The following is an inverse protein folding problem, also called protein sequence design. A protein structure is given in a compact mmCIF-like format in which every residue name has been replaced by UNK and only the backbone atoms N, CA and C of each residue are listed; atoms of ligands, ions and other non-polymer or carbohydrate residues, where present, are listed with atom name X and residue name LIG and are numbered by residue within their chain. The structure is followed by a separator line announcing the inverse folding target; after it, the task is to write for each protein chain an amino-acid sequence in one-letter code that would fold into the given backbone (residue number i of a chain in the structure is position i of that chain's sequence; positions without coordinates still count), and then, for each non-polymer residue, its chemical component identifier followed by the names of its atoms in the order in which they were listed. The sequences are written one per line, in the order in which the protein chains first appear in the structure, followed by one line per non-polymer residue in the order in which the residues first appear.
data_IF_044383237860
#
_entry.id   IF_044383237860
#
_cell.length_a   1.000
_cell.length_b   1.000
_cell.length_c   1.000
_cell.angle_alpha   90.00
_cell.angle_beta   90.00
_cell.angle_gamma   90.00
#
_symmetry.space_group_name_H-M   'P 1'
#
loop_
_entity.id
_entity.type
_entity.pdbx_description
1 polymer ?
#
# COMPACT_ATOMS: atom_id res chain seq x y z
N UNK A 1 3.22 -2.63 8.81
CA UNK A 1 3.18 -0.98 8.80
C UNK A 1 4.65 -0.41 7.69
N UNK A 2 4.11 0.81 7.53
CA UNK A 2 5.38 1.73 6.73
C UNK A 2 5.65 2.80 7.85
N UNK A 3 7.27 3.01 7.86
CA UNK A 3 7.76 4.71 8.02
C UNK A 3 8.20 4.98 6.60
N UNK A 4 7.69 5.76 5.64
CA UNK A 4 8.51 6.10 4.65
C UNK A 4 9.40 7.39 5.30
N UNK A 5 9.08 7.79 6.43
CA UNK A 5 9.80 9.28 6.74
C UNK A 5 9.56 9.01 7.95
N UNK A 6 10.76 8.99 9.13
CA UNK A 6 11.03 9.30 10.20
C UNK A 6 9.58 10.27 11.11
N UNK A 7 8.85 9.82 11.80
CA UNK A 7 7.77 10.04 11.97
C UNK A 7 6.24 9.58 11.52
N UNK A 8 6.39 9.49 10.13
CA UNK A 8 5.39 9.47 9.31
C UNK A 8 4.94 7.90 8.98
N UNK A 9 4.36 7.62 10.06
CA UNK A 9 3.40 6.05 9.72
C UNK A 9 2.48 6.07 8.84
N UNK A 10 2.19 5.10 7.58
CA UNK A 10 1.49 4.42 7.22
C UNK A 10 0.71 2.97 7.78
N UNK A 11 -0.16 3.49 7.50
CA UNK A 11 -1.46 1.61 8.13
C UNK A 11 -2.36 1.67 7.12
N UNK A 12 -1.73 0.39 5.93
CA UNK A 12 -2.61 0.15 4.52
C UNK A 12 -2.72 -1.10 4.51
N UNK A 13 -3.59 -1.59 3.84
CA UNK A 13 -4.04 -3.03 3.59
C UNK A 13 -5.51 -3.30 4.53
N UNK A 14 -6.42 -2.38 4.64
CA UNK A 14 -7.47 -2.66 5.76
C UNK A 14 -8.40 -3.74 5.27
N UNK A 15 -8.52 -3.86 3.44
CA UNK A 15 -8.89 -4.47 2.81
C UNK A 15 -10.77 -4.26 3.36
N UNK A 16 -11.08 -3.42 3.60
CA UNK A 16 -12.58 -3.13 4.19
C UNK A 16 -12.86 -3.44 5.43
N UNK A 17 -11.37 -3.62 6.68
CA UNK A 17 -12.02 -3.77 8.40
C UNK A 17 -11.01 -2.73 8.92
N UNK A 18 -11.32 -1.49 7.85
CA UNK A 18 -10.85 -0.27 8.21
C UNK A 18 -11.15 0.11 9.69
N UNK A 19 -12.14 -0.09 10.10
CA UNK A 19 -12.91 1.21 10.83
C UNK A 19 -12.04 0.13 12.63
N UNK A 20 -12.48 -1.09 12.18
CA UNK A 20 -12.20 -2.02 13.54
C UNK A 20 -11.00 -1.99 13.88
N UNK A 21 -9.88 -1.91 12.34
CA UNK A 21 -8.58 -2.25 12.58
C UNK A 21 -7.71 -0.90 13.52
N UNK A 22 -8.33 0.19 12.75
CA UNK A 22 -7.84 1.67 12.89
C UNK A 22 -8.12 2.08 14.13
N UNK A 23 -9.25 1.69 14.59
CA UNK A 23 -9.81 2.15 16.33
C UNK A 23 -8.80 1.47 17.13
N UNK A 24 -8.83 -0.03 16.98
CA UNK A 24 -7.40 -0.57 17.38
C UNK A 24 -6.19 -0.45 17.68
N UNK A 25 -5.67 -0.08 16.27
CA UNK A 25 -4.12 0.01 15.91
C UNK A 25 -3.70 1.50 16.91
N UNK A 26 -4.77 2.54 17.35
CA UNK A 26 -4.60 3.92 16.87
C UNK A 26 -3.68 4.50 18.12
N UNK A 27 -4.13 3.94 19.31
CA UNK A 27 -3.22 4.06 20.37
C UNK A 27 -2.04 3.73 20.54
N UNK A 28 -1.65 2.38 20.28
CA UNK A 28 -0.39 1.64 19.59
C UNK A 28 0.62 2.89 19.23
N UNK A 29 0.14 2.99 17.86
CA UNK A 29 0.80 4.31 16.82
C UNK A 29 1.10 5.29 17.30
N UNK A 30 0.24 6.23 18.10
CA UNK A 30 0.21 7.61 19.29
C UNK A 30 1.68 7.02 19.96
N UNK A 31 1.60 6.10 20.61
CA UNK A 31 2.43 5.48 21.76
C UNK A 31 3.76 5.19 21.28
N UNK A 32 4.08 4.96 20.03
CA UNK A 32 5.29 4.46 18.85
C UNK A 32 5.60 5.89 18.64
N UNK A 33 4.35 7.03 17.99
CA UNK A 33 5.19 8.24 17.47
C UNK A 33 5.61 9.20 19.20
N UNK A 34 5.30 8.68 19.88
CA UNK A 34 5.72 9.39 21.28
C UNK A 34 6.82 9.01 21.77
N UNK A 35 7.34 7.65 21.68
CA UNK A 35 8.07 7.10 22.02
C UNK A 35 9.36 6.79 21.02
N UNK A 36 8.81 6.09 20.13
CA UNK A 36 10.20 5.85 19.17
C UNK A 36 9.63 4.20 19.72
N UNK A 37 9.36 3.59 20.53
CA UNK A 37 9.26 2.48 20.74
C UNK A 37 8.84 0.88 20.34
N UNK A 38 9.83 0.57 19.11
CA UNK A 38 8.99 -0.33 18.09
C UNK A 38 8.41 -1.69 18.46
N UNK A 39 8.39 -1.72 20.18
CA UNK A 39 7.69 -2.99 20.84
C UNK A 39 6.18 -2.35 21.22
N UNK A 40 6.14 -1.51 21.12
CA UNK A 40 4.48 -0.60 21.02
C UNK A 40 3.93 -0.84 19.63
N UNK A 41 4.34 -1.21 18.85
CA UNK A 41 3.53 -1.78 17.25
C UNK A 41 3.05 -3.15 17.37
N UNK A 42 1.77 -3.76 17.16
CA UNK A 42 1.12 -5.24 16.76
C UNK A 42 2.20 -5.86 15.83
N UNK A 43 2.79 -5.17 15.20
CA UNK A 43 3.25 -5.51 13.65
C UNK A 43 4.85 -4.63 13.17
N UNK A 44 5.52 -5.44 12.88
CA UNK A 44 6.98 -4.95 12.43
C UNK A 44 6.96 -3.91 11.52
N UNK A 45 7.51 -2.84 11.35
CA UNK A 45 7.71 -2.09 10.15
C UNK A 45 8.31 -2.83 8.84
N UNK A 46 7.86 -2.42 8.04
CA UNK A 46 8.26 -2.61 7.12
C UNK A 46 8.76 -1.73 5.58
N UNK A 47 9.90 -1.64 4.77
CA UNK A 47 10.17 -0.58 3.79
C UNK A 47 8.89 -0.35 2.41
N UNK A 48 8.55 0.23 2.21
CA UNK A 48 7.89 0.96 1.14
C UNK A 48 8.38 -0.10 -0.24
N UNK A 49 7.98 -1.36 -0.86
CA UNK A 49 8.70 -1.74 -2.00
C UNK A 49 8.01 -0.91 -2.88
N UNK A 50 9.12 -0.78 -3.46
CA UNK A 50 8.93 0.18 -5.39
C UNK A 50 7.63 -1.01 -6.01
N UNK A 51 7.16 -0.46 -7.05
CA UNK A 51 6.75 -1.45 -7.73
C UNK A 51 7.42 -1.54 -8.92
N UNK A 52 8.11 -2.65 -9.59
CA UNK A 52 9.26 -2.72 -10.65
C UNK A 52 8.94 -2.46 -11.85
N UNK A 53 9.73 -1.23 -12.49
CA UNK A 53 9.33 -0.71 -13.78
C UNK A 53 7.65 0.01 -13.75
N UNK A 54 7.49 0.40 -12.77
CA UNK A 54 6.44 1.53 -12.70
C UNK A 54 6.22 2.71 -13.57
N UNK A 55 7.32 2.94 -13.63
CA UNK A 55 7.62 4.38 -14.40
C UNK A 55 7.20 4.12 -15.69
N UNK A 56 6.95 2.50 -16.30
CA UNK A 56 6.34 2.63 -18.10
C UNK A 56 5.17 1.92 -17.60
N UNK A 57 3.98 2.06 -16.21
CA UNK A 57 2.74 1.40 -16.00
C UNK A 57 2.09 2.32 -17.37
N UNK A 58 1.95 3.65 -17.94
CA UNK A 58 0.97 4.43 -18.92
C UNK A 58 1.27 3.68 -20.35
N UNK A 59 2.60 3.05 -20.86
CA UNK A 59 2.70 2.63 -21.78
C UNK A 59 2.46 0.74 -21.57
N UNK A 60 2.42 0.38 -20.39
CA UNK A 60 2.21 -1.07 -20.33
C UNK A 60 0.69 -1.23 -20.43
N UNK A 61 -0.44 -0.38 -19.76
CA UNK A 61 -1.36 -0.11 -19.51
C UNK A 61 -2.28 0.00 -21.16
N UNK A 62 -1.50 0.93 -21.80
CA UNK A 62 -2.08 1.43 -23.26
C UNK A 62 -2.06 0.12 -23.85
N UNK A 63 -0.80 -0.75 -24.03
CA UNK A 63 -0.55 -1.49 -24.81
C UNK A 63 -1.66 -2.85 -24.71
N UNK A 64 -1.67 -2.97 -23.10
CA UNK A 64 -3.05 -4.31 -23.06
C UNK A 64 -4.24 -3.53 -23.11
N UNK A 65 -4.70 -2.44 -23.31
CA UNK A 65 -5.99 -2.41 -24.13
C UNK A 65 -5.56 -2.15 -25.29
N UNK A 66 -5.12 -1.87 -25.98
CA UNK A 66 -5.18 -1.88 -27.27
C UNK A 66 -4.77 -3.45 -27.97
N UNK A 67 -4.14 -4.25 -27.33
CA UNK A 67 -3.88 -5.94 -27.56
C UNK A 67 -5.53 -6.43 -27.12
N UNK A 68 -6.24 -6.22 -25.78
CA UNK A 68 -7.64 -6.64 -25.29
C UNK A 68 -8.60 -6.26 -26.61
N UNK A 69 -8.63 -4.63 -26.88
CA UNK A 69 -9.52 -4.29 -27.96
C UNK A 69 -8.98 -5.12 -29.71
N UNK A 70 -7.45 -5.26 -29.67
CA UNK A 70 -7.68 -6.28 -30.82
C UNK A 70 -7.97 -7.37 -30.93
N UNK A 71 -7.90 -8.45 -29.97
CA UNK A 71 -8.43 -9.49 -29.74
C UNK A 71 -9.98 -9.69 -29.64
N UNK A 72 -11.09 -8.29 -28.77
CA UNK A 72 -11.82 -8.27 -29.14
C UNK A 72 -12.98 -8.32 -30.35
N UNK A 73 -12.04 -7.62 -31.53
CA UNK A 73 -12.21 -7.76 -32.96
C UNK A 73 -12.07 -8.15 -33.86
N UNK A 74 -11.08 -9.55 -33.44
CA UNK A 74 -11.04 -10.97 -33.93
C UNK A 74 -12.07 -11.73 -33.30
N UNK A 75 -13.07 -11.66 -32.48
CA UNK A 75 -13.70 -12.54 -31.93
C UNK A 75 -15.50 -12.45 -32.44
N UNK A 76 -15.40 -10.97 -33.67
CA UNK A 76 -16.43 -10.96 -34.08
C UNK A 76 -16.39 -11.41 -35.60
#
# INVERSE_FOLDING_TARGET
LHEPEKGLLAVVGCQGRGVGLMSALGKRMANYLASGDGKQLPFPLSPVRPIPLHAFRQVGVAAAITWYRMLDAFER
#
